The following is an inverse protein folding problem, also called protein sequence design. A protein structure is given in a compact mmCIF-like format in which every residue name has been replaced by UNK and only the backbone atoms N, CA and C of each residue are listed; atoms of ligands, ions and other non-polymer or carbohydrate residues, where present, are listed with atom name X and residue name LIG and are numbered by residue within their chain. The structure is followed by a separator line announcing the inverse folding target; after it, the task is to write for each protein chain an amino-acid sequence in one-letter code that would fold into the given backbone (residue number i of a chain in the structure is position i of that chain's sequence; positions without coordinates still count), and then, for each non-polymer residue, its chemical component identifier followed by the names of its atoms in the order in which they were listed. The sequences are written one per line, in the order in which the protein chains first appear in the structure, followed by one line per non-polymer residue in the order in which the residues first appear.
data_IF_478745881592
#
_entry.id   IF_478745881592
#
_cell.length_a   1.000
_cell.length_b   1.000
_cell.length_c   1.000
_cell.angle_alpha   90.00
_cell.angle_beta   90.00
_cell.angle_gamma   90.00
#
_symmetry.space_group_name_H-M   'P 1'
#
loop_
_entity.id
_entity.type
_entity.pdbx_description
1 polymer ?
#
# COMPACT_ATOMS: atom_id res chain seq x y z
N UNK A 1 51.48 -25.79 -13.02
CA UNK A 1 51.98 -24.26 -12.99
C UNK A 1 50.96 -23.42 -12.26
N UNK A 2 51.67 -22.92 -11.13
CA UNK A 2 50.86 -22.02 -10.11
C UNK A 2 51.60 -20.87 -10.00
N UNK A 3 50.94 -19.94 -10.32
CA UNK A 3 51.17 -18.60 -10.37
C UNK A 3 50.35 -18.27 -8.69
N UNK A 4 50.76 -17.78 -7.91
CA UNK A 4 50.87 -16.83 -6.22
C UNK A 4 51.07 -15.79 -6.95
N UNK A 5 49.74 -14.99 -6.50
CA UNK A 5 50.22 -13.33 -6.22
C UNK A 5 49.75 -12.77 -4.72
N UNK A 6 50.49 -11.80 -4.47
CA UNK A 6 51.10 -11.66 -3.23
C UNK A 6 49.84 -10.88 -2.44
N UNK A 7 49.79 -11.37 -0.97
CA UNK A 7 48.79 -10.23 0.13
C UNK A 7 49.90 -8.92 0.34
N UNK A 8 48.48 -7.44 0.57
CA UNK A 8 49.40 -6.67 0.73
C UNK A 8 48.49 -6.41 2.00
N UNK A 9 48.86 -6.16 3.12
CA UNK A 9 48.83 -5.93 4.26
C UNK A 9 48.66 -4.50 4.75
N UNK A 10 47.60 -3.46 4.77
CA UNK A 10 48.41 -1.90 5.15
C UNK A 10 47.46 -1.95 6.12
N UNK A 11 47.67 -1.75 7.61
CA UNK A 11 47.67 -1.26 8.70
C UNK A 11 46.81 0.17 8.80
N UNK A 12 45.62 0.54 9.26
CA UNK A 12 45.13 2.39 9.14
C UNK A 12 45.18 2.28 10.64
N UNK A 13 45.65 2.66 11.40
CA UNK A 13 45.62 3.69 12.65
C UNK A 13 45.72 4.78 12.72
N UNK A 14 44.18 5.37 13.36
CA UNK A 14 44.26 6.84 14.55
C UNK A 14 43.74 8.13 13.29
N UNK A 15 42.38 8.19 13.22
CA UNK A 15 42.34 9.55 13.13
C UNK A 15 40.93 9.96 14.00
N UNK A 16 41.53 10.97 15.29
CA UNK A 16 40.74 11.78 16.42
C UNK A 16 39.56 12.06 15.79
N UNK A 17 38.56 11.88 16.02
CA UNK A 17 36.92 13.30 16.54
C UNK A 17 37.54 14.76 16.34
N UNK A 18 37.16 15.59 15.71
CA UNK A 18 37.03 17.03 16.46
C UNK A 18 35.99 17.59 16.89
N UNK A 19 35.04 17.77 17.73
CA UNK A 19 34.22 18.82 17.84
C UNK A 19 34.37 20.16 17.19
N UNK A 20 33.13 20.91 16.50
CA UNK A 20 33.67 21.80 16.14
C UNK A 20 32.54 22.53 16.94
N UNK A 21 32.52 23.19 18.39
CA UNK A 21 31.62 23.99 19.35
C UNK A 21 31.46 25.77 18.30
N UNK A 22 30.36 25.98 18.35
CA UNK A 22 30.37 27.39 17.80
C UNK A 22 29.52 28.41 18.86
N UNK A 23 30.23 29.39 19.30
CA UNK A 23 30.42 29.98 20.46
C UNK A 23 28.88 31.03 20.07
N UNK A 24 27.82 31.21 21.23
CA UNK A 24 27.17 32.09 20.88
C UNK A 24 27.63 33.97 21.11
N UNK A 25 27.71 35.04 20.69
CA UNK A 25 27.73 35.87 20.78
C UNK A 25 27.19 37.15 21.30
N UNK A 26 26.46 37.49 22.19
CA UNK A 26 26.04 38.46 22.47
C UNK A 26 26.28 39.93 21.95
N UNK A 27 24.44 41.06 21.75
CA UNK A 27 24.55 42.35 21.14
C UNK A 27 23.20 42.57 21.48
N UNK A 28 22.85 43.02 21.65
CA UNK A 28 22.25 44.96 22.20
C UNK A 28 21.09 45.57 22.38
N UNK A 29 20.63 45.52 23.26
CA UNK A 29 19.32 46.11 23.76
C UNK A 29 19.49 47.69 23.06
N UNK A 30 18.14 48.01 22.30
CA UNK A 30 17.51 49.51 22.58
C UNK A 30 16.40 49.01 22.17
N UNK A 31 15.69 49.87 23.92
CA UNK A 31 14.77 50.38 23.76
C UNK A 31 13.74 51.19 22.75
N UNK A 32 12.92 51.47 22.53
CA UNK A 32 11.84 52.43 21.90
C UNK A 32 10.38 52.45 22.20
N UNK A 33 9.83 53.29 22.41
CA UNK A 33 8.62 53.32 23.44
C UNK A 33 6.90 52.82 23.06
N UNK A 34 5.74 52.31 23.50
CA UNK A 34 4.77 52.17 22.92
C UNK A 34 3.99 53.23 22.94
N UNK A 35 3.09 52.85 21.61
CA UNK A 35 1.63 53.54 21.81
C UNK A 35 0.64 52.65 21.30
N UNK A 36 -0.68 52.73 21.61
CA UNK A 36 -1.53 51.70 21.37
C UNK A 36 -2.37 51.67 20.23
N UNK A 37 -2.72 50.97 19.08
CA UNK A 37 -3.96 51.07 18.23
C UNK A 37 -4.61 50.02 18.67
N UNK A 38 -5.78 50.47 18.35
CA UNK A 38 -7.83 49.38 18.54
C UNK A 38 -6.95 47.89 17.49
N UNK A 39 -8.00 47.43 18.48
CA UNK A 39 -8.31 45.77 17.66
C UNK A 39 -9.10 45.97 16.79
N UNK A 40 -9.71 45.16 15.58
CA UNK A 40 -10.57 44.77 15.31
C UNK A 40 -10.63 43.43 15.38
N UNK A 41 -11.94 42.68 15.50
CA UNK A 41 -12.66 41.12 14.84
C UNK A 41 -11.76 39.81 14.77
N UNK A 42 -11.90 39.05 15.64
CA UNK A 42 -12.12 37.45 15.25
C UNK A 42 -12.49 37.19 14.06
N UNK A 43 -11.00 36.57 14.11
CA UNK A 43 -10.93 35.34 12.67
C UNK A 43 -11.25 34.31 13.06
N UNK A 44 -12.03 33.13 12.72
CA UNK A 44 -12.31 31.57 12.86
C UNK A 44 -10.58 30.67 12.95
N UNK A 45 -10.56 30.36 14.12
CA UNK A 45 -10.09 29.50 14.31
C UNK A 45 -10.20 28.47 13.71
N UNK A 46 -9.32 27.71 12.86
CA UNK A 46 -9.49 26.59 12.27
C UNK A 46 -9.53 25.52 12.92
N UNK A 47 -10.31 24.78 12.34
CA UNK A 47 -10.63 23.44 13.05
C UNK A 47 -9.68 22.65 13.28
N UNK A 48 -9.25 22.42 14.66
CA UNK A 48 -8.04 21.41 14.62
C UNK A 48 -9.10 19.96 13.77
N UNK A 49 -8.42 19.53 12.75
CA UNK A 49 -8.41 18.37 12.28
C UNK A 49 -7.74 17.11 13.21
N UNK A 50 -8.69 16.13 13.02
CA UNK A 50 -8.41 14.83 14.58
C UNK A 50 -7.11 14.22 13.69
N UNK A 51 -6.33 14.21 14.32
CA UNK A 51 -4.84 13.45 14.09
C UNK A 51 -4.74 12.44 14.47
N UNK A 52 -6.12 12.03 15.10
CA UNK A 52 -5.92 10.30 15.75
C UNK A 52 -5.82 9.51 14.56
N UNK A 53 -6.37 9.41 13.63
CA UNK A 53 -6.65 8.62 12.46
C UNK A 53 -5.43 8.29 11.64
N UNK A 54 -4.65 9.04 11.39
CA UNK A 54 -3.27 8.81 10.97
C UNK A 54 -2.31 7.66 12.29
N UNK A 55 -2.59 8.03 13.35
CA UNK A 55 -1.81 7.45 14.24
C UNK A 55 -2.04 5.52 14.29
N UNK A 56 -3.40 5.45 14.40
CA UNK A 56 -3.84 3.64 14.68
C UNK A 56 -3.65 3.03 13.58
N UNK A 57 -3.61 3.03 12.02
CA UNK A 57 -2.91 2.08 11.17
C UNK A 57 -1.33 1.99 11.14
N UNK A 58 -0.88 2.18 11.75
CA UNK A 58 0.36 2.40 12.00
C UNK A 58 0.51 0.88 13.52
N UNK A 59 -0.63 1.21 14.55
CA UNK A 59 -0.47 0.54 15.27
C UNK A 59 -1.05 -1.10 15.10
N UNK A 60 -1.94 -1.68 14.27
CA UNK A 60 -2.33 -2.56 13.63
C UNK A 60 -1.25 -3.30 13.19
N UNK A 61 -0.42 -2.40 12.32
CA UNK A 61 0.33 -2.92 11.33
C UNK A 61 2.03 -3.40 12.21
N UNK A 62 2.03 -3.09 13.32
CA UNK A 62 3.06 -2.94 14.21
C UNK A 62 3.02 -4.35 15.24
N UNK A 63 1.77 -4.61 15.05
CA UNK A 63 1.36 -5.40 16.29
C UNK A 63 1.08 -6.52 16.24
N UNK A 64 0.40 -7.03 14.93
CA UNK A 64 0.59 -8.44 14.13
C UNK A 64 2.35 -8.72 14.07
N UNK A 65 3.41 -7.52 13.82
CA UNK A 65 4.67 -7.98 13.14
C UNK A 65 5.35 -8.13 15.06
N UNK A 66 4.46 -7.67 16.01
CA UNK A 66 4.97 -8.41 17.42
C UNK A 66 5.04 -9.59 18.07
N UNK A 67 3.37 -9.92 17.76
CA UNK A 67 2.92 -11.09 18.15
C UNK A 67 3.17 -12.06 17.43
N UNK A 68 3.88 -12.24 15.92
CA UNK A 68 4.37 -13.01 14.89
C UNK A 68 5.80 -13.00 15.59
N UNK A 69 6.85 -12.15 16.30
CA UNK A 69 8.32 -11.81 16.52
C UNK A 69 8.22 -12.28 17.75
N UNK A 70 7.23 -12.82 18.85
CA UNK A 70 7.74 -13.31 19.83
C UNK A 70 7.69 -15.00 20.38
N UNK A 71 7.39 -15.27 19.29
CA UNK A 71 6.92 -17.12 19.08
C UNK A 71 5.90 -17.36 20.43
N UNK A 72 5.05 -16.42 21.10
CA UNK A 72 3.77 -16.42 21.87
C UNK A 72 3.10 -17.72 21.40
N UNK A 73 3.57 -18.83 22.28
CA UNK A 73 2.80 -19.72 21.88
C UNK A 73 1.42 -19.46 22.45
N UNK A 74 0.38 -18.77 22.09
CA UNK A 74 -0.81 -18.66 22.91
C UNK A 74 -1.13 -20.20 23.36
N UNK A 75 -1.68 -20.32 24.55
CA UNK A 75 -2.37 -21.69 24.98
C UNK A 75 -3.29 -21.90 23.65
N UNK A 76 -3.17 -22.61 23.12
CA UNK A 76 -4.41 -23.74 22.37
C UNK A 76 -5.64 -23.32 22.98
N UNK A 77 -6.49 -22.61 21.70
CA UNK A 77 -7.90 -22.66 22.24
C UNK A 77 -8.25 -23.94 22.09
N UNK A 78 -8.78 -24.51 22.68
CA UNK A 78 -9.18 -25.86 23.08
C UNK A 78 -10.16 -26.29 21.80
N UNK A 79 -9.63 -26.97 21.06
CA UNK A 79 -10.58 -27.46 19.59
C UNK A 79 -9.55 -26.85 18.10
N UNK A 80 -10.09 -27.49 17.22
CA UNK A 80 -9.66 -26.72 15.84
C UNK A 80 -9.31 -25.36 15.74
N UNK A 81 -7.89 -25.37 15.00
CA UNK A 81 -8.00 -23.87 14.55
C UNK A 81 -8.86 -23.38 13.67
N UNK A 82 -9.17 -22.24 13.65
CA UNK A 82 -10.02 -21.49 12.74
C UNK A 82 -9.67 -22.09 11.31
N UNK A 83 -8.64 -22.31 11.07
CA UNK A 83 -7.80 -22.62 9.34
C UNK A 83 -8.18 -24.20 9.05
N UNK A 84 -8.26 -24.77 10.11
CA UNK A 84 -8.62 -26.24 9.97
C UNK A 84 -10.34 -26.31 9.76
N UNK A 85 -10.92 -25.47 10.47
CA UNK A 85 -12.27 -25.56 10.93
C UNK A 85 -12.88 -25.08 9.24
N UNK A 86 -12.66 -23.89 8.76
CA UNK A 86 -12.10 -23.83 7.33
C UNK A 86 -11.82 -24.49 6.47
N UNK A 87 -10.66 -25.45 6.21
CA UNK A 87 -10.41 -26.24 5.56
C UNK A 87 -11.58 -27.33 5.42
N UNK A 88 -11.54 -27.86 6.35
CA UNK A 88 -12.92 -28.97 6.36
C UNK A 88 -14.50 -28.24 6.01
N UNK A 89 -14.79 -27.56 6.13
CA UNK A 89 -15.83 -26.31 5.85
C UNK A 89 -15.86 -26.42 3.89
N UNK A 90 -14.93 -25.75 3.50
CA UNK A 90 -14.77 -25.90 2.19
C UNK A 90 -14.43 -26.71 0.91
N UNK A 91 -14.19 -28.11 2.35
CA UNK A 91 -14.37 -29.80 1.52
C UNK A 91 -15.58 -30.40 1.21
N UNK A 92 -16.31 -30.01 2.85
CA UNK A 92 -17.72 -30.52 3.04
C UNK A 92 -18.41 -29.82 2.07
N UNK A 93 -18.82 -28.76 1.74
CA UNK A 93 -19.70 -27.43 1.23
C UNK A 93 -19.40 -27.08 0.30
N UNK A 94 -17.95 -26.53 0.11
CA UNK A 94 -17.81 -25.31 -0.81
C UNK A 94 -17.88 -24.71 -0.43
N UNK A 95 -17.94 -23.31 -1.04
CA UNK A 95 -17.97 -22.25 -0.57
C UNK A 95 -19.15 -21.18 -1.67
N UNK A 96 -20.10 -21.13 -0.65
CA UNK A 96 -21.51 -20.53 -0.97
C UNK A 96 -21.82 -18.94 -0.57
N UNK A 97 -22.98 -18.54 -0.79
CA UNK A 97 -23.47 -17.16 -1.03
C UNK A 97 -23.47 -17.37 1.34
N UNK A 98 -23.67 -18.34 1.11
CA UNK A 98 -24.22 -18.39 3.30
C UNK A 98 -23.07 -19.33 3.91
N UNK A 99 -21.90 -19.06 3.22
CA UNK A 99 -20.13 -19.24 3.83
C UNK A 99 -20.20 -17.97 4.78
N UNK A 100 -18.94 -18.00 5.69
CA UNK A 100 -18.96 -17.00 6.32
C UNK A 100 -17.78 -15.84 5.16
N UNK A 101 -17.83 -14.87 5.65
CA UNK A 101 -17.33 -13.63 4.67
C UNK A 101 -16.38 -13.91 4.53
N UNK A 102 -15.39 -14.06 5.38
CA UNK A 102 -13.78 -14.83 5.04
C UNK A 102 -13.63 -16.07 4.13
N UNK A 103 -14.68 -16.89 3.76
CA UNK A 103 -14.13 -17.48 2.81
C UNK A 103 -14.92 -16.74 0.96
N UNK A 104 -15.40 -16.32 1.60
CA UNK A 104 -16.41 -15.50 0.34
C UNK A 104 -15.28 -14.56 -0.14
N UNK A 105 -14.33 -13.73 0.75
CA UNK A 105 -13.36 -12.96 0.17
C UNK A 105 -12.43 -13.60 -0.33
N UNK A 106 -11.72 -14.88 0.16
CA UNK A 106 -11.13 -15.78 -0.43
C UNK A 106 -11.25 -16.12 -2.00
N UNK A 107 -12.47 -16.68 -1.77
CA UNK A 107 -12.97 -16.94 -2.97
C UNK A 107 -12.85 -16.04 -4.46
N UNK A 108 -13.27 -14.98 -3.99
CA UNK A 108 -13.35 -13.86 -4.60
C UNK A 108 -12.03 -13.12 -5.30
N UNK A 109 -11.15 -12.94 -4.64
CA UNK A 109 -9.70 -12.23 -4.34
C UNK A 109 -8.91 -13.52 -5.14
N UNK A 110 -9.09 -14.70 -5.47
CA UNK A 110 -8.80 -15.89 -6.08
C UNK A 110 -9.23 -15.79 -7.45
N UNK A 111 -9.94 -15.60 -8.01
CA UNK A 111 -11.31 -15.56 -8.89
C UNK A 111 -10.82 -14.19 -9.50
N UNK A 112 -10.44 -13.11 -9.05
CA UNK A 112 -10.38 -12.19 -9.57
C UNK A 112 -8.77 -11.84 -10.02
N UNK A 113 -8.13 -13.03 -8.97
CA UNK A 113 -6.82 -13.10 -9.62
C UNK A 113 -6.24 -13.75 -10.75
N UNK A 114 -6.88 -14.60 -11.15
CA UNK A 114 -6.96 -15.05 -12.63
C UNK A 114 -7.36 -14.57 -13.18
N UNK A 115 -8.68 -13.33 -13.64
CA UNK A 115 -9.04 -13.04 -14.30
C UNK A 115 -8.19 -11.81 -14.75
N UNK A 116 -7.58 -11.17 -13.74
CA UNK A 116 -6.49 -10.33 -14.04
C UNK A 116 -5.29 -10.88 -14.89
N UNK A 117 -4.64 -11.50 -14.11
CA UNK A 117 -3.44 -12.24 -14.64
C UNK A 117 -4.19 -12.62 -16.33
N UNK A 118 -5.02 -13.21 -16.70
CA UNK A 118 -5.34 -13.59 -17.97
C UNK A 118 -5.30 -12.32 -19.03
N UNK A 119 -5.55 -11.46 -18.93
CA UNK A 119 -5.58 -9.81 -19.20
C UNK A 119 -4.94 -9.67 -19.15
N UNK A 120 -4.10 -9.57 -18.50
CA UNK A 120 -2.40 -8.71 -18.36
C UNK A 120 -2.02 -9.85 -19.48
N UNK A 121 -1.86 -11.46 -19.80
CA UNK A 121 -1.00 -11.98 -20.12
C UNK A 121 -1.60 -11.65 -21.99
N UNK A 122 -2.61 -11.77 -22.38
CA UNK A 122 -3.09 -10.95 -23.47
C UNK A 122 -2.62 -9.57 -24.05
N UNK A 123 -2.57 -8.63 -22.96
CA UNK A 123 -2.13 -7.52 -23.42
C UNK A 123 -0.37 -7.35 -23.62
N UNK A 124 0.29 -8.12 -22.76
CA UNK A 124 1.70 -8.58 -23.10
C UNK A 124 2.16 -9.59 -24.12
N UNK A 125 1.87 -10.68 -24.12
CA UNK A 125 2.08 -12.06 -24.88
C UNK A 125 2.58 -12.98 -24.64
N UNK A 126 3.19 -12.56 -22.89
CA UNK A 126 4.11 -14.05 -21.98
C UNK A 126 3.37 -13.76 -21.22
N UNK A 127 3.55 -15.45 -20.76
CA UNK A 127 2.45 -15.94 -19.61
C UNK A 127 3.19 -15.32 -17.71
N UNK A 128 2.80 -15.39 -17.23
CA UNK A 128 3.04 -15.11 -15.50
C UNK A 128 3.83 -16.09 -14.99
N UNK A 129 5.02 -16.55 -14.25
CA UNK A 129 5.17 -17.10 -13.32
C UNK A 129 4.68 -17.41 -12.47
N UNK A 130 3.90 -18.50 -11.74
CA UNK A 130 3.06 -18.38 -10.45
C UNK A 130 4.30 -19.39 -9.72
N UNK A 131 3.86 -19.16 -8.31
CA UNK A 131 4.33 -19.33 -7.15
C UNK A 131 2.87 -19.39 -6.46
N UNK A 132 2.91 -20.80 -5.90
CA UNK A 132 2.01 -20.80 -4.55
C UNK A 132 2.69 -21.35 -3.43
N UNK A 133 2.83 -20.55 -2.37
CA UNK A 133 3.41 -20.86 -1.25
C UNK A 133 2.18 -20.98 0.47
N UNK A 134 2.56 -21.52 1.34
CA UNK A 134 2.08 -22.27 2.49
C UNK A 134 2.87 -21.82 3.76
N UNK A 135 2.02 -21.43 4.42
CA UNK A 135 2.52 -20.98 5.56
C UNK A 135 2.04 -21.76 7.45
N UNK A 136 3.20 -21.99 7.84
CA UNK A 136 3.54 -23.14 8.98
C UNK A 136 2.01 -23.05 9.82
N UNK A 137 1.69 -21.96 10.01
CA UNK A 137 0.95 -21.58 10.85
C UNK A 137 -0.86 -21.67 10.61
N UNK A 138 -0.77 -22.16 8.89
CA UNK A 138 -2.31 -22.15 8.14
C UNK A 138 -2.06 -20.34 7.41
N UNK A 139 -3.04 -20.94 5.95
CA UNK A 139 -3.03 -19.63 4.93
C UNK A 139 -1.69 -20.07 4.10
N UNK A 140 -1.72 -19.15 2.95
CA UNK A 140 -1.14 -19.15 1.99
C UNK A 140 -0.60 -18.32 1.42
N UNK A 141 -0.12 -18.78 -0.12
CA UNK A 141 -0.76 -17.30 -0.75
C UNK A 141 -0.41 -18.15 -2.25
N UNK A 142 -0.67 -17.40 -3.48
CA UNK A 142 0.01 -17.61 -4.84
C UNK A 142 0.42 -16.34 -5.62
N UNK A 143 1.56 -15.74 -5.53
CA UNK A 143 1.97 -14.67 -6.43
C UNK A 143 2.26 -15.44 -7.76
N UNK A 144 1.64 -14.23 -8.64
CA UNK A 144 2.15 -14.33 -10.12
C UNK A 144 2.59 -13.21 -10.25
N UNK A 145 3.83 -13.54 -11.04
CA UNK A 145 5.30 -12.66 -11.30
C UNK A 145 5.74 -12.62 -12.73
N UNK A 146 5.68 -11.61 -13.24
CA UNK A 146 6.02 -11.75 -14.97
C UNK A 146 7.60 -10.72 -15.23
N UNK A 147 8.57 -11.08 -15.35
CA UNK A 147 9.70 -9.84 -15.74
C UNK A 147 10.11 -10.25 -17.16
N UNK A 148 10.57 -9.07 -17.52
CA UNK A 148 11.29 -8.84 -18.99
C UNK A 148 10.01 -9.57 -19.89
N UNK A 149 9.11 -8.94 -19.66
CA UNK A 149 7.89 -8.72 -20.98
C UNK A 149 7.90 -8.02 -22.14
N UNK A 150 7.14 -7.95 -22.66
CA UNK A 150 6.36 -7.19 -24.38
C UNK A 150 6.67 -5.83 -23.67
N UNK A 151 4.94 -5.69 -22.61
CA UNK A 151 4.72 -4.55 -22.22
C UNK A 151 5.07 -4.14 -20.93
N UNK A 152 5.14 -4.87 -20.24
CA UNK A 152 5.46 -4.82 -18.50
C UNK A 152 6.96 -5.38 -18.25
N UNK A 153 7.79 -4.34 -17.97
CA UNK A 153 8.90 -5.08 -17.67
C UNK A 153 9.22 -5.63 -16.06
N UNK A 154 8.32 -5.51 -15.52
CA UNK A 154 7.86 -6.07 -13.68
C UNK A 154 6.35 -5.81 -13.34
N UNK A 155 5.70 -7.14 -13.65
CA UNK A 155 4.26 -6.76 -12.94
C UNK A 155 3.65 -7.98 -11.50
N UNK A 156 3.11 -8.12 -10.94
CA UNK A 156 3.25 -8.94 -9.93
C UNK A 156 1.71 -8.81 -9.54
N UNK A 157 0.61 -10.25 -9.59
CA UNK A 157 -0.29 -10.16 -8.73
C UNK A 157 -0.59 -11.17 -8.10
N UNK A 158 -0.74 -10.64 -6.24
CA UNK A 158 -0.85 -11.56 -5.24
C UNK A 158 -1.46 -11.59 -4.92
N UNK A 159 -2.40 -13.02 -4.19
CA UNK A 159 -3.29 -13.28 -2.88
C UNK A 159 -3.03 -13.94 -2.26
N UNK A 160 -2.88 -13.20 -0.77
CA UNK A 160 -2.88 -14.19 0.66
C UNK A 160 -3.59 -14.24 1.38
N UNK A 161 -3.84 -15.54 2.14
CA UNK A 161 -4.61 -15.80 2.92
C UNK A 161 -4.09 -16.37 4.23
N UNK A 162 -4.06 -15.22 5.62
CA UNK A 162 -3.21 -15.45 6.67
C UNK A 162 -4.04 -16.01 7.84
N UNK A 163 -4.08 -16.91 8.99
CA UNK A 163 -4.63 -17.25 9.91
C UNK A 163 -3.73 -16.90 10.88
N UNK A 164 -3.90 -17.02 12.05
CA UNK A 164 -3.34 -16.93 13.07
C UNK A 164 -4.07 -16.40 14.47
N UNK A 165 -2.82 -16.12 15.57
CA UNK A 165 -3.98 -16.07 16.92
C UNK A 165 -3.21 -14.89 17.16
N UNK A 166 -4.05 -13.80 17.67
CA UNK A 166 -3.75 -12.42 18.52
C UNK A 166 -3.55 -12.43 19.98
N UNK A 167 -2.52 -12.54 20.32
CA UNK A 167 -2.27 -12.22 22.12
C UNK A 167 -3.20 -11.37 22.33
N UNK A 168 -3.43 -11.01 23.75
CA UNK A 168 -4.42 -9.89 24.59
C UNK A 168 -3.33 -8.15 24.43
N UNK A 169 -1.93 -7.96 24.53
CA UNK A 169 -1.24 -6.86 23.89
C UNK A 169 -1.88 -6.80 22.61
N UNK A 170 -2.11 -7.57 21.47
CA UNK A 170 -2.53 -7.16 20.18
C UNK A 170 -3.98 -6.52 20.11
N UNK A 171 -4.63 -7.35 20.52
CA UNK A 171 -6.23 -7.36 21.30
C UNK A 171 -6.43 -5.60 21.53
N UNK A 172 -5.78 -5.29 22.49
CA UNK A 172 -5.91 -4.02 23.37
C UNK A 172 -5.38 -2.80 22.95
N UNK A 173 -4.12 -2.84 22.01
CA UNK A 173 -3.91 -1.70 20.97
C UNK A 173 -5.01 -1.49 19.76
N UNK A 174 -5.78 -2.87 19.22
CA UNK A 174 -6.63 -2.67 17.58
C UNK A 174 -8.17 -2.19 18.80
N UNK A 175 -8.38 -2.12 19.65
CA UNK A 175 -9.38 -1.98 20.39
C UNK A 175 -9.38 -0.22 20.44
N UNK A 176 -8.14 0.17 20.38
CA UNK A 176 -8.25 1.87 19.84
C UNK A 176 -9.19 2.46 18.65
N UNK A 177 -9.15 1.33 17.63
CA UNK A 177 -10.50 1.47 16.55
C UNK A 177 -11.55 1.03 16.54
N UNK A 178 -11.23 -0.42 17.08
CA UNK A 178 -12.22 -1.42 17.23
C UNK A 178 -12.71 -2.22 18.35
N UNK A 179 -13.77 -1.12 18.84
CA UNK A 179 -14.32 -1.34 20.20
C UNK A 179 -15.00 -2.39 20.47
N UNK A 180 -15.27 -3.40 19.41
CA UNK A 180 -15.99 -4.71 19.46
C UNK A 180 -15.23 -5.59 20.11
N UNK A 181 -13.96 -5.14 19.92
CA UNK A 181 -13.18 -6.68 20.90
C UNK A 181 -13.46 -6.52 22.67
N UNK A 182 -13.22 -7.44 22.51
CA UNK A 182 -13.18 -7.87 24.05
C UNK A 182 -11.76 -7.88 24.65
N UNK A 183 -11.83 -6.62 25.72
CA UNK A 183 -10.59 -6.37 25.98
C UNK A 183 -9.78 -7.32 26.95
N UNK A 184 -10.88 -8.54 27.86
CA UNK A 184 -10.21 -9.23 28.88
C UNK A 184 -10.09 -10.66 28.48
N UNK A 185 -10.53 -11.12 27.10
CA UNK A 185 -9.90 -12.48 26.27
C UNK A 185 -8.32 -12.42 26.36
N UNK A 186 -7.67 -13.45 26.03
CA UNK A 186 -5.94 -13.82 26.15
C UNK A 186 -5.71 -13.81 24.79
N UNK A 187 -6.66 -14.70 24.19
CA UNK A 187 -5.78 -14.55 22.82
C UNK A 187 -7.31 -14.61 21.49
N UNK A 188 -7.24 -13.80 20.62
CA UNK A 188 -8.79 -14.28 19.47
C UNK A 188 -7.90 -14.48 18.29
N UNK A 189 -8.43 -15.65 17.83
CA UNK A 189 -8.12 -15.93 16.50
C UNK A 189 -8.61 -14.46 15.24
N UNK A 190 -7.56 -15.15 14.14
CA UNK A 190 -7.74 -13.55 13.27
C UNK A 190 -8.15 -14.74 11.86
N UNK A 191 -8.11 -13.79 10.60
CA UNK A 191 -8.09 -14.20 9.34
C UNK A 191 -7.83 -12.36 8.49
N UNK A 192 -7.22 -12.76 7.67
CA UNK A 192 -6.64 -12.15 6.76
C UNK A 192 -6.49 -12.45 5.40
N UNK A 193 -7.22 -11.67 4.46
CA UNK A 193 -7.31 -11.70 2.87
C UNK A 193 -6.91 -10.54 2.21
N UNK A 194 -6.51 -10.95 1.43
CA UNK A 194 -6.10 -9.65 0.24
C UNK A 194 -5.59 -10.30 -0.97
N UNK A 195 -5.95 -9.38 -2.34
CA UNK A 195 -5.30 -9.33 -3.01
C UNK A 195 -4.62 -7.79 -3.18
N UNK A 196 -3.32 -7.93 -3.97
CA UNK A 196 -2.47 -6.96 -4.21
C UNK A 196 -1.78 -7.06 -5.47
N UNK A 197 -1.56 -5.78 -6.45
CA UNK A 197 -0.95 -5.94 -7.55
C UNK A 197 -0.23 -4.36 -7.75
N UNK A 198 1.03 -4.67 -8.77
CA UNK A 198 1.81 -3.29 -8.61
C UNK A 198 2.24 -3.76 -10.30
N UNK A 199 2.36 -2.85 -11.50
CA UNK A 199 2.57 -2.95 -12.68
C UNK A 199 3.54 -2.22 -13.04
N UNK A 200 4.43 -2.51 -13.85
CA UNK A 200 5.44 -1.27 -14.13
C UNK A 200 5.90 -1.71 -15.70
N UNK A 201 5.31 -0.82 -16.39
CA UNK A 201 5.60 -0.81 -18.03
C UNK A 201 6.93 -0.54 -18.54
N UNK A 202 7.17 -1.22 -19.23
CA UNK A 202 8.50 -0.99 -19.97
C UNK A 202 8.48 0.45 -20.64
N UNK A 203 7.39 0.87 -21.42
CA UNK A 203 7.52 2.09 -22.01
C UNK A 203 7.16 3.42 -20.76
N UNK A 204 8.00 4.51 -20.68
CA UNK A 204 7.93 5.48 -20.10
C UNK A 204 6.59 6.86 -20.45
N UNK A 205 6.18 5.97 -21.44
CA UNK A 205 4.63 6.88 -21.40
C UNK A 205 3.58 5.98 -21.08
N UNK A 206 3.69 4.98 -20.19
CA UNK A 206 2.86 4.18 -19.83
C UNK A 206 3.29 4.20 -18.13
N UNK A 207 2.03 4.18 -17.54
CA UNK A 207 1.89 4.56 -15.73
C UNK A 207 2.08 3.09 -15.67
N UNK A 208 2.84 3.38 -14.20
CA UNK A 208 2.46 1.94 -13.35
C UNK A 208 1.09 2.26 -12.65
N UNK A 209 0.53 1.14 -12.11
CA UNK A 209 -0.50 1.01 -11.37
C UNK A 209 -0.17 0.20 -10.21
N UNK A 210 -0.94 0.68 -8.97
CA UNK A 210 -1.20 -0.18 -7.71
C UNK A 210 -2.47 -0.70 -7.47
N UNK A 211 -3.07 -1.63 -6.89
CA UNK A 211 -4.16 -1.52 -6.15
C UNK A 211 -3.70 -2.75 -5.21
N UNK A 212 -4.85 -2.88 -3.91
CA UNK A 212 -4.28 -3.71 -2.85
C UNK A 212 -5.89 -3.23 -2.20
N UNK A 213 -6.76 -4.45 -2.15
CA UNK A 213 -8.17 -4.85 -1.64
C UNK A 213 -7.69 -6.15 -0.54
N UNK A 214 -8.03 -5.68 0.68
CA UNK A 214 -7.65 -6.89 1.69
C UNK A 214 -9.13 -6.59 3.09
N UNK A 215 -9.62 -7.71 3.52
CA UNK A 215 -10.62 -8.50 4.66
C UNK A 215 -9.98 -8.55 6.00
N UNK A 216 -10.17 -8.16 6.48
CA UNK A 216 -9.85 -8.55 8.18
C UNK A 216 -10.76 -9.30 9.12
N UNK A 217 -10.61 -10.17 10.28
CA UNK A 217 -11.48 -10.48 11.13
C UNK A 217 -10.66 -11.45 12.34
N UNK A 218 -11.57 -10.74 13.28
CA UNK A 218 -11.27 -12.16 14.32
C UNK A 218 -12.42 -12.68 14.89
N UNK A 219 -12.14 -13.96 15.22
CA UNK A 219 -12.89 -14.86 15.63
C UNK A 219 -12.77 -15.31 17.15
N UNK A 220 -14.27 -16.04 17.58
CA UNK A 220 -14.04 -16.40 18.92
C UNK A 220 -13.59 -18.19 18.57
N UNK A 221 -13.15 -18.88 19.87
CA UNK A 221 -13.06 -20.30 19.74
C UNK A 221 -13.90 -20.70 18.93
N UNK A 222 -15.00 -20.75 18.87
CA UNK A 222 -16.15 -21.49 18.12
C UNK A 222 -15.85 -20.76 16.72
N UNK A 223 -15.42 -20.00 16.20
CA UNK A 223 -15.06 -19.80 14.47
C UNK A 223 -16.28 -18.32 14.62
N UNK A 224 -16.87 -18.03 15.76
CA UNK A 224 -17.80 -16.56 15.65
C UNK A 224 -17.23 -15.37 15.20
N UNK A 225 -17.02 -14.10 14.44
CA UNK A 225 -16.94 -13.43 13.62
C UNK A 225 -17.37 -12.34 15.18
N UNK A 226 -16.06 -11.43 15.71
CA UNK A 226 -16.09 -10.49 16.50
C UNK A 226 -16.27 -9.14 16.31
N UNK A 227 -14.97 -9.52 15.28
CA UNK A 227 -14.87 -7.42 14.82
C UNK A 227 -14.45 -7.69 13.30
N UNK A 228 -14.82 -7.50 12.35
CA UNK A 228 -14.20 -7.41 10.86
C UNK A 228 -14.53 -5.95 10.55
N UNK A 229 -13.03 -6.12 9.06
CA UNK A 229 -12.83 -4.68 8.71
C UNK A 229 -12.55 -4.93 6.85
N UNK A 230 -13.26 -4.05 6.32
CA UNK A 230 -12.21 -3.91 4.96
C UNK A 230 -11.36 -2.44 4.59
N UNK A 231 -10.55 -3.08 3.99
CA UNK A 231 -9.62 -1.93 3.28
C UNK A 231 -9.00 -2.01 1.82
N UNK A 232 -8.43 -0.86 1.19
CA UNK A 232 -8.37 -1.19 0.12
C UNK A 232 -7.68 -0.10 -0.81
N UNK A 233 -7.66 0.08 -1.82
CA UNK A 233 -7.55 1.71 -2.96
C UNK A 233 -6.82 0.94 -4.46
N UNK A 234 -6.56 1.80 -4.96
CA UNK A 234 -5.69 2.00 -6.26
C UNK A 234 -5.34 3.29 -6.89
N UNK A 235 -4.16 3.43 -6.96
CA UNK A 235 -3.46 4.39 -7.64
C UNK A 235 -2.56 4.32 -8.87
N UNK A 236 -2.59 5.43 -9.40
CA UNK A 236 -2.12 5.86 -10.81
C UNK A 236 -0.88 6.40 -10.38
N UNK A 237 0.77 5.87 -10.78
CA UNK A 237 1.95 6.53 -11.41
C UNK A 237 2.59 6.64 -12.42
N UNK A 238 2.34 8.13 -13.49
CA UNK A 238 2.83 7.71 -14.90
C UNK A 238 3.96 8.93 -14.31
N UNK A 239 4.96 8.28 -15.07
CA UNK A 239 6.40 8.86 -15.40
C UNK A 239 6.08 10.39 -16.41
N UNK A 240 5.12 10.37 -16.99
CA UNK A 240 4.80 11.26 -17.86
C UNK A 240 3.10 11.46 -17.64
N UNK A 241 2.81 13.01 -17.82
CA UNK A 241 0.86 13.36 -17.32
C UNK A 241 0.79 12.93 -18.24
N UNK A 242 -0.77 12.11 -19.06
CA UNK A 242 -1.74 12.63 -19.70
C UNK A 242 -2.96 12.86 -19.38
N UNK A 243 -3.66 13.79 -19.19
CA UNK A 243 -4.94 14.62 -18.45
C UNK A 243 -5.72 13.14 -18.57
N UNK A 244 -6.44 13.11 -20.00
CA UNK A 244 -7.16 11.72 -20.23
C UNK A 244 -7.25 10.66 -19.52
N UNK A 245 -5.53 10.19 -19.32
CA UNK A 245 -5.47 9.11 -18.65
C UNK A 245 -5.69 9.45 -17.17
N UNK A 246 -5.61 9.97 -16.70
CA UNK A 246 -5.85 10.36 -15.30
C UNK A 246 -7.23 10.53 -15.01
N UNK A 247 -7.73 11.38 -16.03
CA UNK A 247 -9.01 11.49 -15.88
C UNK A 247 -9.85 10.03 -16.11
N UNK A 248 -9.85 9.34 -16.72
CA UNK A 248 -10.16 8.24 -17.20
C UNK A 248 -10.24 6.91 -15.93
N UNK A 249 -9.07 7.24 -15.54
CA UNK A 249 -8.92 6.47 -14.36
C UNK A 249 -9.31 6.78 -12.80
N UNK A 250 -9.64 8.12 -12.97
CA UNK A 250 -10.56 8.57 -11.50
C UNK A 250 -11.95 8.45 -11.79
N UNK A 251 -12.44 9.01 -13.22
CA UNK A 251 -13.53 8.51 -13.31
C UNK A 251 -14.15 7.44 -13.47
N UNK A 252 -13.46 6.18 -13.61
CA UNK A 252 -14.02 5.08 -13.73
C UNK A 252 -13.99 4.44 -11.95
N UNK A 253 -13.11 4.85 -11.32
CA UNK A 253 -13.25 4.29 -9.88
C UNK A 253 -14.22 5.23 -9.00
N UNK A 254 -14.30 6.33 -9.62
CA UNK A 254 -15.38 7.22 -8.80
C UNK A 254 -16.72 6.96 -9.11
N UNK A 255 -17.22 5.95 -10.84
CA UNK A 255 -18.71 5.30 -10.95
C UNK A 255 -18.53 3.89 -9.97
N UNK A 256 -17.15 3.56 -9.81
CA UNK A 256 -17.87 2.43 -8.88
C UNK A 256 -18.10 2.80 -7.28
N UNK A 257 -17.39 3.74 -6.96
CA UNK A 257 -17.63 4.35 -5.45
C UNK A 257 -19.23 4.81 -5.34
N UNK A 258 -19.53 5.85 -6.44
CA UNK A 258 -20.88 6.26 -6.55
C UNK A 258 -22.04 5.04 -6.59
N UNK A 259 -22.01 4.36 -7.22
CA UNK A 259 -22.94 3.08 -6.99
C UNK A 259 -23.45 3.04 -5.83
N UNK A 260 -22.53 2.92 -4.22
CA UNK A 260 -22.60 2.65 -3.50
C UNK A 260 -22.72 3.80 -2.36
N UNK A 261 -21.75 5.05 -2.47
CA UNK A 261 -21.92 5.97 -2.00
C UNK A 261 -21.06 7.54 -2.39
N UNK A 262 -21.78 8.34 -2.79
CA UNK A 262 -20.97 9.67 -3.54
C UNK A 262 -20.27 9.92 -2.91
N UNK A 263 -20.52 10.14 -1.07
CA UNK A 263 -19.43 10.32 -0.66
C UNK A 263 -18.11 9.49 -0.73
N UNK A 264 -17.71 8.33 -1.07
CA UNK A 264 -16.46 7.65 -0.68
C UNK A 264 -15.62 8.11 -1.80
N UNK A 265 -15.81 8.63 -3.22
CA UNK A 265 -14.75 8.92 -4.29
C UNK A 265 -14.18 10.09 -3.46
N UNK A 266 -14.67 11.58 -3.04
CA UNK A 266 -13.80 12.26 -2.28
C UNK A 266 -13.40 12.28 -1.35
N UNK A 267 -13.86 11.34 -0.36
CA UNK A 267 -13.49 11.09 0.98
C UNK A 267 -12.26 10.05 1.02
N UNK A 268 -12.20 9.44 -0.05
CA UNK A 268 -10.97 7.89 -0.34
C UNK A 268 -9.93 8.89 -1.35
N UNK A 269 -10.32 9.13 -2.30
CA UNK A 269 -9.28 10.32 -2.96
C UNK A 269 -8.31 10.79 -2.19
N UNK A 270 -8.83 12.05 -1.48
CA UNK A 270 -8.05 13.05 -0.27
C UNK A 270 -6.97 11.85 0.55
N UNK A 271 -7.88 10.72 1.09
CA UNK A 271 -6.75 9.83 1.75
C UNK A 271 -5.97 9.04 0.65
N UNK A 272 -5.95 9.39 0.16
CA UNK A 272 -5.01 8.46 -1.00
C UNK A 272 -4.23 9.40 -1.18
N UNK A 273 -3.84 10.56 -1.50
CA UNK A 273 -3.25 11.90 -2.31
C UNK A 273 -2.48 11.95 -0.52
N UNK A 274 -3.11 11.76 0.97
CA UNK A 274 -2.57 11.82 2.28
C UNK A 274 -1.55 10.76 2.54
N UNK A 275 -2.19 9.72 1.98
CA UNK A 275 -1.46 8.23 2.33
C UNK A 275 -0.38 8.15 1.01
N UNK A 276 -0.19 8.18 -0.31
CA UNK A 276 0.60 8.05 -0.90
C UNK A 276 1.75 9.30 -1.37
N UNK A 277 2.01 10.12 0.24
CA UNK A 277 2.74 11.40 0.25
C UNK A 277 4.47 10.90 0.52
N UNK A 278 5.29 11.32 -0.68
CA UNK A 278 6.67 10.97 -0.12
C UNK A 278 6.97 12.20 0.73
N UNK A 279 6.96 12.00 1.71
CA UNK A 279 7.30 13.56 3.01
C UNK A 279 8.64 13.92 2.81
N UNK A 280 9.57 12.91 2.82
CA UNK A 280 11.09 13.56 2.68
C UNK A 280 11.18 14.24 0.98
N UNK A 281 10.34 14.34 0.24
CA UNK A 281 10.80 14.71 -1.22
C UNK A 281 9.50 16.22 -1.26
N UNK A 282 8.45 15.76 -0.31
CA UNK A 282 7.35 17.16 -0.70
C UNK A 282 6.68 17.13 -1.75
N UNK A 283 6.66 15.38 -2.20
CA UNK A 283 5.59 14.88 -3.51
C UNK A 283 5.09 14.10 -3.26
N UNK A 284 4.00 13.64 -3.81
CA UNK A 284 2.80 12.37 -3.97
C UNK A 284 3.16 11.42 -4.70
N UNK A 285 3.66 10.30 -4.47
CA UNK A 285 4.48 9.12 -5.47
C UNK A 285 3.33 9.22 -6.94
N UNK A 286 2.61 9.58 -6.96
CA UNK A 286 1.37 9.51 -8.56
C UNK A 286 0.25 10.48 -8.20
N UNK A 287 -0.54 10.43 -9.42
CA UNK A 287 -2.09 11.22 -9.54
C UNK A 287 -2.89 10.88 -8.71
N UNK A 288 -2.95 9.92 -7.57
CA UNK A 288 -3.95 9.45 -6.74
C UNK A 288 -4.86 8.26 -7.39
N UNK A 289 -5.73 8.02 -6.89
CA UNK A 289 -6.95 7.27 -7.07
C UNK A 289 -7.58 6.88 -5.68
N UNK A 290 -8.26 6.13 -4.69
CA UNK A 290 -8.59 5.94 -4.07
C UNK A 290 -7.81 5.20 -2.70
N UNK A 291 -8.35 5.52 -1.86
CA UNK A 291 -7.85 4.36 -0.26
C UNK A 291 -8.77 4.50 0.92
N UNK A 292 -8.58 3.91 1.37
CA UNK A 292 -9.47 3.34 2.72
C UNK A 292 -8.97 2.23 3.40
N UNK A 293 -9.46 2.74 4.85
CA UNK A 293 -8.94 1.57 5.26
C UNK A 293 -9.67 1.49 6.82
N UNK A 294 -10.08 0.17 7.73
CA UNK A 294 -11.12 0.01 8.83
C UNK A 294 -12.40 0.75 8.34
N UNK A 295 -12.89 0.04 7.18
CA UNK A 295 -14.42 -0.03 6.81
C UNK A 295 -15.23 -1.08 7.80
N UNK A 296 -15.81 -0.57 8.62
CA UNK A 296 -16.55 -1.55 9.83
C UNK A 296 -17.81 -0.94 9.72
N UNK A 297 -18.66 -2.23 10.73
CA UNK A 297 -20.14 -1.96 10.53
C UNK A 297 -20.22 -0.64 11.32
N UNK A 298 -19.44 0.44 11.50
CA UNK A 298 -19.85 1.76 11.71
C UNK A 298 -20.29 2.59 10.37
N UNK A 299 -19.61 1.79 9.41
CA UNK A 299 -19.96 2.83 7.69
C UNK A 299 -20.90 2.43 7.31
N UNK A 300 -21.59 0.81 7.12
CA UNK A 300 -22.51 -0.11 6.28
C UNK A 300 -22.38 -1.53 7.20
N UNK A 301 -23.22 -2.25 6.72
CA UNK A 301 -23.34 -3.84 6.45
C UNK A 301 -22.21 -4.53 5.88
N UNK A 302 -21.74 -5.56 6.49
CA UNK A 302 -20.95 -6.24 6.25
C UNK A 302 -20.65 -6.62 4.29
N UNK A 303 -21.86 -7.26 3.96
CA UNK A 303 -22.27 -7.17 2.78
C UNK A 303 -22.62 -6.33 1.90
N UNK A 304 -22.45 -4.98 2.38
CA UNK A 304 -22.68 -3.50 1.26
C UNK A 304 -21.36 -3.41 0.75
N UNK A 305 -20.43 -3.30 2.08
CA UNK A 305 -19.39 -3.07 2.30
C UNK A 305 -18.43 -4.28 1.72
N UNK A 306 -18.82 -5.22 1.46
CA UNK A 306 -18.43 -6.58 0.83
C UNK A 306 -18.57 -6.00 -0.96
N UNK A 307 -19.82 -5.74 -1.34
CA UNK A 307 -20.36 -5.46 -2.60
C UNK A 307 -19.19 -4.17 -3.22
N UNK A 308 -19.16 -3.00 -1.95
CA UNK A 308 -18.38 -2.17 -2.65
C UNK A 308 -16.91 -2.55 -2.97
N UNK A 309 -16.48 -3.63 -2.20
CA UNK A 309 -15.14 -4.10 -2.59
C UNK A 309 -15.03 -4.73 -3.99
N UNK A 310 -16.09 -5.79 -4.10
CA UNK A 310 -16.31 -6.24 -5.41
C UNK A 310 -16.14 -5.41 -6.39
N UNK A 311 -16.74 -4.05 -6.40
CA UNK A 311 -16.99 -2.96 -7.63
C UNK A 311 -16.05 -2.77 -7.94
N UNK A 312 -15.23 -2.01 -6.64
CA UNK A 312 -14.22 -1.14 -6.88
C UNK A 312 -12.53 -2.36 -7.58
N UNK A 313 -12.52 -3.35 -6.79
CA UNK A 313 -11.61 -4.64 -7.78
C UNK A 313 -11.84 -5.11 -9.02
N UNK A 314 -13.72 -5.30 -9.33
CA UNK A 314 -13.58 -4.84 -10.71
C UNK A 314 -13.68 -4.16 -11.58
N UNK A 315 -13.27 -3.13 -11.43
CA UNK A 315 -13.60 -1.86 -12.13
C UNK A 315 -11.49 -1.30 -12.57
N UNK A 316 -10.53 -2.44 -11.92
CA UNK A 316 -9.41 -2.30 -12.74
C UNK A 316 -9.34 -2.64 -13.47
N UNK A 317 -9.39 -3.74 -14.20
CA UNK A 317 -9.56 -3.92 -16.02
C UNK A 317 -9.97 -2.84 -17.10
N UNK A 318 -11.52 -2.13 -16.72
CA UNK A 318 -11.48 -0.79 -17.34
C UNK A 318 -11.20 0.23 -17.08
N UNK A 319 -10.32 0.37 -15.82
CA UNK A 319 -9.85 1.53 -15.76
C UNK A 319 -8.24 1.53 -15.82
N UNK A 320 -7.31 0.54 -16.08
CA UNK A 320 -6.22 0.25 -16.27
C UNK A 320 -5.68 -0.15 -18.07
N UNK A 321 -6.30 -1.05 -18.30
CA UNK A 321 -6.60 -1.40 -19.81
C UNK A 321 -6.46 -0.45 -20.83
N UNK A 322 -7.70 0.37 -20.99
CA UNK A 322 -7.49 1.26 -22.05
C UNK A 322 -6.23 2.47 -22.18
N UNK A 323 -6.15 2.58 -20.40
CA UNK A 323 -4.37 3.06 -20.98
C UNK A 323 -3.74 2.43 -21.33
N UNK A 324 -3.18 1.28 -20.72
CA UNK A 324 -1.86 0.58 -21.43
C UNK A 324 -2.19 0.30 -23.05
N UNK A 325 -3.25 -0.02 -23.10
CA UNK A 325 -3.62 -0.26 -24.70
C UNK A 325 -2.95 0.89 -25.78
N UNK A 326 -3.47 2.15 -25.30
CA UNK A 326 -3.38 3.90 -25.49
C UNK A 326 -1.45 4.06 -25.38
N UNK A 327 -0.83 3.55 -24.88
CA UNK A 327 0.47 3.94 -24.17
C UNK A 327 1.68 2.98 -24.39
N UNK A 328 1.10 1.87 -24.47
CA UNK A 328 2.52 0.50 -24.88
C UNK A 328 3.51 0.81 -26.00
N UNK A 329 2.71 1.15 -27.39
CA UNK A 329 3.40 0.89 -28.31
C UNK A 329 4.02 2.01 -28.86
N UNK A 330 3.89 3.51 -28.09
CA UNK A 330 4.06 4.84 -28.12
C UNK A 330 5.42 4.97 -28.51
N UNK A 331 6.30 5.79 -29.39
CA UNK A 331 7.67 5.90 -29.37
C UNK A 331 8.08 6.70 -28.27
N UNK A 332 9.10 6.31 -27.65
CA UNK A 332 9.92 7.21 -26.62
C UNK A 332 11.56 7.32 -26.54
N UNK A 333 12.04 8.37 -26.51
CA UNK A 333 13.63 8.22 -26.46
C UNK A 333 14.14 7.92 -25.37
N UNK A 334 15.67 7.77 -25.40
CA UNK A 334 16.21 7.75 -23.91
C UNK A 334 16.53 8.62 -22.68
N UNK A 335 15.95 9.63 -23.19
CA UNK A 335 15.75 10.72 -22.21
C UNK A 335 14.07 10.26 -21.36
N UNK A 336 13.37 10.08 -21.78
CA UNK A 336 12.43 9.85 -21.52
C UNK A 336 12.21 8.49 -20.58
N UNK A 337 13.24 7.19 -21.22
CA UNK A 337 13.26 6.34 -20.40
C UNK A 337 13.79 6.59 -19.20
N UNK A 338 15.49 7.77 -19.18
CA UNK A 338 16.15 7.77 -17.73
C UNK A 338 14.93 8.48 -16.78
N UNK A 339 14.22 9.30 -17.16
CA UNK A 339 12.95 10.10 -16.64
C UNK A 339 12.29 9.25 -15.88
N UNK A 340 12.03 7.85 -16.54
CA UNK A 340 11.22 7.12 -15.33
C UNK A 340 12.09 6.25 -14.57
N UNK A 341 13.10 6.06 -14.62
CA UNK A 341 13.99 5.64 -13.62
C UNK A 341 14.00 6.28 -12.45
N UNK A 342 14.52 7.58 -12.71
CA UNK A 342 14.40 8.30 -11.62
C UNK A 342 12.86 8.31 -10.93
N UNK A 343 12.00 8.51 -11.81
CA UNK A 343 10.65 8.47 -11.27
C UNK A 343 10.25 7.07 -10.56
N UNK A 344 10.94 6.21 -10.73
CA UNK A 344 11.10 4.73 -10.26
C UNK A 344 11.79 5.27 -8.80
N UNK A 345 13.13 5.71 -8.88
CA UNK A 345 13.57 5.70 -7.64
C UNK A 345 13.03 6.26 -6.56
N UNK A 346 11.80 7.09 -6.79
CA UNK A 346 10.64 7.46 -6.07
C UNK A 346 9.62 6.69 -5.33
N UNK A 347 8.95 5.69 -6.31
CA UNK A 347 8.34 4.96 -5.90
C UNK A 347 9.06 4.15 -5.24
N UNK A 348 10.45 3.86 -5.15
CA UNK A 348 11.39 2.87 -4.33
C UNK A 348 10.98 3.69 -3.09
N UNK A 349 11.73 4.58 -2.60
CA UNK A 349 11.89 5.34 -2.04
C UNK A 349 10.42 5.45 -1.20
N UNK A 350 9.19 5.54 -1.63
CA UNK A 350 7.75 5.49 -0.94
C UNK A 350 7.39 4.12 -0.18
N UNK A 351 7.79 2.80 -0.97
CA UNK A 351 7.25 1.60 -0.63
C UNK A 351 8.16 1.30 0.41
N UNK A 352 9.75 1.44 0.45
CA UNK A 352 10.60 1.01 1.35
C UNK A 352 10.33 1.97 2.61
N UNK A 353 10.20 3.22 2.63
CA UNK A 353 10.22 4.29 3.72
C UNK A 353 8.80 4.54 3.93
N UNK A 354 7.83 4.84 3.32
CA UNK A 354 6.79 5.19 4.03
C UNK A 354 5.46 4.18 4.06
N UNK A 355 5.45 3.31 3.28
CA UNK A 355 4.48 1.97 2.88
C UNK A 355 4.38 1.68 3.99
N UNK A 356 2.90 1.49 4.82
CA UNK A 356 2.77 0.58 5.75
C UNK A 356 2.85 -0.95 5.74
N UNK A 357 2.04 -1.35 4.63
CA UNK A 357 2.24 -3.13 4.13
C UNK A 357 3.69 -3.40 3.74
N UNK A 358 4.18 -3.02 3.36
CA UNK A 358 6.05 -3.35 2.85
C UNK A 358 6.54 -3.54 4.08
N UNK A 359 6.56 -2.35 4.87
CA UNK A 359 7.49 -1.89 6.56
C UNK A 359 6.61 -3.36 7.09
N UNK A 360 5.21 -3.59 7.57
CA UNK A 360 4.69 -4.73 8.10
C UNK A 360 5.31 -6.05 7.51
N UNK A 361 5.32 -6.54 6.28
CA UNK A 361 5.41 -7.72 5.67
C UNK A 361 7.18 -8.02 5.88
N UNK A 362 8.02 -7.25 5.64
CA UNK A 362 9.37 -7.08 5.75
C UNK A 362 9.89 -7.55 7.39
N UNK A 363 9.10 -6.91 8.36
CA UNK A 363 9.18 -6.86 9.99
C UNK A 363 8.97 -8.17 10.58
N UNK A 364 7.37 -8.96 9.58
CA UNK A 364 6.91 -9.78 9.74
C UNK A 364 7.75 -11.34 9.71
N UNK A 365 7.98 -12.07 10.40
CA UNK A 365 9.11 -13.00 10.84
C UNK A 365 8.33 -14.30 9.62
N UNK A 366 8.64 -14.88 8.97
CA UNK A 366 8.04 -15.92 8.52
C UNK A 366 7.20 -15.69 7.21
N UNK A 367 7.54 -14.27 7.05
CA UNK A 367 6.41 -13.74 5.91
C UNK A 367 7.93 -14.12 4.50
N UNK A 368 7.36 -13.93 3.06
CA UNK A 368 7.58 -14.25 1.98
C UNK A 368 8.05 -12.91 1.73
N UNK A 369 9.65 -12.66 1.75
CA UNK A 369 9.72 -11.75 1.03
C UNK A 369 9.68 -11.46 -0.53
N UNK A 370 10.24 -12.41 -1.54
CA UNK A 370 9.88 -12.22 -2.70
C UNK A 370 8.04 -11.68 -2.97
N UNK A 371 7.25 -12.30 -2.19
CA UNK A 371 6.02 -11.91 -2.49
C UNK A 371 5.44 -10.47 -2.23
N UNK A 372 6.61 -9.74 -1.02
CA UNK A 372 6.46 -8.33 -0.93
C UNK A 372 7.34 -7.61 -1.74
N UNK A 373 8.59 -7.94 -2.11
CA UNK A 373 9.44 -7.23 -3.19
C UNK A 373 8.95 -6.80 -4.47
N UNK A 374 8.02 -7.77 -4.78
CA UNK A 374 7.55 -8.25 -6.12
C UNK A 374 6.87 -6.77 -6.36
N UNK A 375 6.64 -5.97 -5.49
CA UNK A 375 5.80 -4.95 -5.85
C UNK A 375 7.02 -3.51 -6.22
N UNK A 376 8.27 -3.75 -6.17
CA UNK A 376 8.87 -2.88 -6.80
C UNK A 376 9.41 -3.01 -8.00
N UNK A 377 9.98 -1.87 -9.14
CA UNK A 377 10.21 -1.88 -10.54
C UNK A 377 11.50 -2.88 -10.36
N UNK A 378 11.95 -3.58 -11.65
CA UNK A 378 13.54 -4.03 -11.97
C UNK A 378 14.65 -3.00 -11.68
N UNK A 379 14.48 -2.06 -12.07
CA UNK A 379 15.26 -0.85 -12.49
C UNK A 379 14.64 0.48 -12.16
N UNK A 380 15.87 0.62 -11.34
CA UNK A 380 15.19 2.32 -10.81
C UNK A 380 16.62 3.30 -10.50
N UNK A 381 16.73 4.60 -10.39
CA UNK A 381 17.64 5.31 -10.72
C UNK A 381 17.60 6.57 -9.88
N UNK A 382 19.31 7.03 -9.16
CA UNK A 382 19.21 7.96 -8.37
C UNK A 382 19.85 8.71 -8.67
N UNK A 383 19.70 10.22 -9.26
CA UNK A 383 20.57 10.95 -9.31
C UNK A 383 20.86 11.67 -8.89
N UNK A 384 21.91 12.49 -8.63
CA UNK A 384 21.89 13.59 -7.70
C UNK A 384 21.84 14.90 -8.12
N UNK A 385 21.14 15.66 -6.86
CA UNK A 385 20.31 17.00 -7.36
C UNK A 385 19.62 17.12 -8.67
N UNK A 386 19.08 15.90 -9.16
CA UNK A 386 18.77 15.78 -10.24
C UNK A 386 17.15 16.87 -10.61
N UNK A 387 17.21 17.86 -11.74
CA UNK A 387 15.87 18.93 -11.54
C UNK A 387 15.23 19.00 -13.04
N UNK A 388 14.36 18.50 -13.21
CA UNK A 388 13.51 18.63 -14.55
C UNK A 388 13.69 20.01 -15.26
N UNK A 389 13.86 20.38 -16.39
CA UNK A 389 14.02 21.57 -17.10
C UNK A 389 12.81 22.16 -17.21
N UNK A 390 12.58 23.20 -17.69
CA UNK A 390 12.05 24.54 -17.03
C UNK A 390 10.96 24.59 -17.86
N UNK A 391 9.40 24.46 -18.13
CA UNK A 391 8.73 24.68 -18.85
C UNK A 391 8.70 22.91 -19.36
N UNK A 392 8.95 21.95 -19.52
CA UNK A 392 9.34 20.25 -19.72
C UNK A 392 7.98 19.93 -19.07
N UNK A 393 7.67 18.44 -19.95
CA UNK A 393 6.27 17.47 -19.01
C UNK A 393 7.17 17.26 -18.02
N UNK A 394 8.80 17.11 -17.56
CA UNK A 394 9.04 16.68 -16.35
C UNK A 394 8.54 17.56 -15.34
N UNK A 395 8.78 19.03 -15.27
CA UNK A 395 8.01 19.56 -14.56
C UNK A 395 6.54 19.83 -14.05
N UNK A 396 5.87 19.33 -15.48
CA UNK A 396 5.01 19.71 -15.41
C UNK A 396 4.30 18.56 -14.42
N UNK A 397 4.83 17.08 -14.37
CA UNK A 397 4.12 16.56 -13.35
C UNK A 397 4.84 16.61 -12.29
N UNK A 398 6.01 17.40 -11.83
CA UNK A 398 6.56 17.49 -10.41
C UNK A 398 5.49 18.54 -9.93
N UNK A 399 4.86 19.32 -10.76
CA UNK A 399 3.95 20.42 -10.54
C UNK A 399 2.43 19.66 -9.41
N UNK A 400 2.09 19.01 -10.43
CA UNK A 400 1.01 17.96 -9.85
C UNK A 400 1.16 17.07 -9.11
N UNK A 401 2.24 16.50 -8.84
CA UNK A 401 2.81 15.56 -7.85
C UNK A 401 3.19 16.62 -6.25
N UNK A 402 3.40 17.67 -6.58
CA UNK A 402 3.64 18.63 -5.11
C UNK A 402 2.12 19.15 -5.27
N UNK A 403 1.41 19.46 -5.67
CA UNK A 403 0.04 20.00 -5.78
C UNK A 403 -0.84 18.99 -6.00
N UNK A 404 -1.90 18.18 -5.99
CA UNK A 404 -2.71 17.35 -6.18
C UNK A 404 -3.95 17.97 -6.95
N UNK A 405 -4.68 17.25 -7.51
CA UNK A 405 -5.13 17.79 -8.25
C UNK A 405 -6.48 17.07 -8.69
N UNK A 406 -7.74 17.58 -8.60
CA UNK A 406 -8.91 16.84 -8.49
C UNK A 406 -9.45 16.46 -10.02
N UNK A 407 -9.15 15.46 -10.28
CA UNK A 407 -9.19 14.84 -11.63
C UNK A 407 -10.84 15.06 -12.44
N UNK A 408 -11.68 14.86 -11.44
CA UNK A 408 -13.45 14.81 -12.31
C UNK A 408 -13.79 15.11 -10.86
N UNK A 409 -14.71 16.18 -10.95
CA UNK A 409 -16.26 16.52 -10.41
C UNK A 409 -17.13 15.97 -10.07
#
# INVERSE_FOLDING_TARGET
MAVRLPFFQKSFAGLRSSFFTVNAAAAGRRHLSASPIARPSTSPRPARLNTTHVATGLAVASILAYSMMNGVEADKLDGPSLAEQDRLSKRESGVSAQSPMRLRMEKFIHEQQKEIVAALEQVDGKLFQVDTWERPHGGGGITCVLQDGNVFEKAGVNTSVVYGTLPRAAIQKMRVNHKALDPDVEALDFFAAGLSLVLHPANPLAPTVHLNYRYFETADGAGGTQAWWFGGGCDLTPAYLFDEDAIHFHRTIRDACDAHDRSYYPRFKKWCDEYFSNKHRGESRGVGGIFFDDLDDSEKDQEQLFSFVQDCLKAFLPQYLPIIERRKNLPFTEHEKLWQQIRRGRYVEFNLVHDRGTSFGLNTPGSRVESILMSLPLTARWQYMHEPEKGSREERLLNVLKKPVEWVN
#
